data_IF_404399839698
#
_entry.id   IF_404399839698
#
_cell.length_a   1.000
_cell.length_b   1.000
_cell.length_c   1.000
_cell.angle_alpha   90.00
_cell.angle_beta   90.00
_cell.angle_gamma   90.00
#
_symmetry.space_group_name_H-M   'P 1'
#
loop_
_entity.id
_entity.type
_entity.pdbx_description
1 polymer ?
#
# COMPACT_ATOMS: atom_id res chain seq x y z
N UNK A 1 -15.86 12.65 2.55
CA UNK A 1 -15.60 11.79 1.39
C UNK A 1 -14.94 10.36 2.17
N UNK A 2 -15.41 9.58 2.54
CA UNK A 2 -15.26 8.11 2.48
C UNK A 2 -13.98 7.77 2.01
N UNK A 3 -13.35 7.04 2.78
CA UNK A 3 -12.06 6.60 2.11
C UNK A 3 -12.04 5.83 1.19
N UNK A 4 -13.21 4.56 0.95
CA UNK A 4 -13.63 4.01 -0.12
C UNK A 4 -14.23 4.53 -0.90
N UNK A 5 -14.92 5.67 -1.05
CA UNK A 5 -15.30 6.49 -2.25
C UNK A 5 -14.05 7.07 -3.06
N UNK A 6 -12.98 7.37 -1.94
CA UNK A 6 -11.96 8.50 -2.55
C UNK A 6 -11.16 7.25 -3.31
N UNK A 7 -10.60 5.90 -3.14
CA UNK A 7 -10.23 4.91 -3.34
C UNK A 7 -10.58 4.41 -5.02
N UNK A 8 -12.30 4.36 -4.92
CA UNK A 8 -12.94 3.70 -6.00
C UNK A 8 -12.47 5.20 -7.07
N UNK A 9 -13.00 6.29 -6.85
CA UNK A 9 -12.78 7.60 -7.65
C UNK A 9 -10.55 7.34 -8.04
N UNK A 10 -10.15 7.21 -7.90
CA UNK A 10 -8.95 6.88 -8.02
C UNK A 10 -8.52 5.27 -8.84
N UNK A 11 -8.75 4.56 -8.83
CA UNK A 11 -8.56 3.43 -8.72
C UNK A 11 -9.25 2.34 -9.33
N UNK A 12 -9.66 2.23 -10.75
CA UNK A 12 -10.59 1.93 -11.88
C UNK A 12 -10.77 -0.02 -10.99
N UNK A 13 -11.97 -0.22 -10.99
CA UNK A 13 -12.22 -1.66 -10.36
C UNK A 13 -11.59 -2.14 -8.99
N UNK A 14 -11.58 -1.07 -7.77
CA UNK A 14 -11.10 -0.98 -6.56
C UNK A 14 -11.85 -2.46 -6.11
N UNK A 15 -11.35 -3.24 -6.10
CA UNK A 15 -11.62 -4.57 -5.37
C UNK A 15 -12.20 -4.90 -4.16
N UNK A 16 -12.07 -3.73 -3.04
CA UNK A 16 -12.52 -4.10 -1.52
C UNK A 16 -11.88 -5.41 -0.91
N UNK A 17 -12.08 -5.41 -0.04
CA UNK A 17 -11.95 -6.59 1.11
C UNK A 17 -12.42 -7.57 1.58
N UNK A 18 -13.72 -7.81 0.26
CA UNK A 18 -15.06 -8.66 1.15
C UNK A 18 -14.55 -10.28 0.98
N UNK A 19 -13.32 -10.50 0.29
CA UNK A 19 -13.11 -11.97 0.67
C UNK A 19 -11.60 -12.09 -0.30
N UNK A 20 -11.11 -13.03 0.06
CA UNK A 20 -9.38 -13.72 -0.32
C UNK A 20 -8.65 -13.13 -1.51
N UNK A 21 -9.53 -13.57 -2.61
CA UNK A 21 -9.55 -13.07 -4.13
C UNK A 21 -9.21 -11.59 -3.99
N UNK A 22 -10.44 -10.79 -3.23
CA UNK A 22 -10.32 -9.62 -3.35
C UNK A 22 -9.50 -8.87 -2.50
N UNK A 23 -8.61 -9.28 -1.33
CA UNK A 23 -7.08 -8.99 -1.11
C UNK A 23 -6.73 -8.74 -1.93
N UNK A 24 -6.33 -10.35 -2.50
CA UNK A 24 -5.03 -10.35 -3.59
C UNK A 24 -5.21 -9.32 -4.56
N UNK A 25 -6.05 -8.77 -5.00
CA UNK A 25 -6.35 -7.96 -6.27
C UNK A 25 -6.43 -6.53 -5.67
N UNK A 26 -6.14 -6.40 -4.33
CA UNK A 26 -6.65 -4.94 -3.75
C UNK A 26 -4.96 -5.04 -3.33
N UNK A 27 -4.17 -5.76 -3.05
CA UNK A 27 -2.85 -5.63 -2.90
C UNK A 27 -1.84 -5.13 -3.97
N UNK A 28 -2.34 -5.83 -5.32
CA UNK A 28 -1.81 -5.75 -6.53
C UNK A 28 -2.13 -4.65 -7.03
N UNK A 29 -3.76 -3.87 -6.79
CA UNK A 29 -3.50 -2.65 -6.95
C UNK A 29 -2.83 -1.30 -6.11
N UNK A 30 -2.50 -1.56 -5.04
CA UNK A 30 -1.93 -0.49 -4.12
C UNK A 30 -0.79 -0.72 -4.66
N UNK A 31 0.08 -1.55 -4.88
CA UNK A 31 1.42 -1.80 -5.61
C UNK A 31 1.76 -0.94 -6.76
N UNK A 32 0.92 -1.96 -7.76
CA UNK A 32 0.59 -0.73 -8.93
C UNK A 32 0.71 0.84 -8.87
N UNK A 33 -0.19 1.02 -8.34
CA UNK A 33 -0.40 2.61 -8.14
C UNK A 33 0.48 2.82 -7.65
N UNK A 34 1.50 2.49 -6.81
CA UNK A 34 2.61 3.51 -6.00
C UNK A 34 4.01 3.14 -6.84
N UNK A 35 3.76 1.58 -7.12
CA UNK A 35 4.99 1.54 -7.98
C UNK A 35 5.45 2.60 -9.58
N UNK A 36 4.00 2.56 -9.56
CA UNK A 36 4.16 3.36 -11.07
C UNK A 36 4.61 4.82 -10.90
N UNK A 37 4.11 5.65 -9.97
CA UNK A 37 4.38 6.97 -9.15
C UNK A 37 6.03 6.59 -9.14
N UNK A 38 6.76 6.15 -8.39
CA UNK A 38 7.77 5.80 -8.57
C UNK A 38 8.35 5.41 -9.68
N UNK A 39 8.45 4.73 -10.51
CA UNK A 39 8.93 4.47 -11.82
C UNK A 39 8.93 6.04 -12.15
N UNK A 40 7.72 6.75 -12.26
CA UNK A 40 7.74 7.93 -13.70
C UNK A 40 8.41 8.99 -12.66
N UNK A 41 8.38 9.41 -10.86
CA UNK A 41 9.35 9.98 -10.63
C UNK A 41 10.76 9.90 -11.03
N UNK A 42 11.35 8.58 -10.54
CA UNK A 42 12.94 7.97 -10.83
C UNK A 42 13.24 8.56 -12.32
N UNK A 43 12.43 7.77 -13.57
CA UNK A 43 12.86 8.30 -14.47
C UNK A 43 12.53 9.63 -14.83
N UNK A 44 12.24 10.58 -14.17
CA UNK A 44 11.97 12.42 -14.79
C UNK A 44 13.48 12.51 -13.60
N UNK A 45 13.53 12.58 -12.51
CA UNK A 45 13.97 13.04 -11.69
C UNK A 45 15.90 12.29 -11.74
N UNK A 46 15.50 11.18 -12.10
CA UNK A 46 17.11 10.70 -12.15
C UNK A 46 17.90 10.23 -10.77
N UNK A 47 17.36 10.11 -9.73
CA UNK A 47 18.28 10.40 -8.19
C UNK A 47 19.32 9.85 -8.02
N UNK A 48 20.38 9.83 -7.45
CA UNK A 48 21.48 9.05 -7.54
C UNK A 48 22.39 8.94 -5.91
N UNK A 49 22.99 8.14 -6.05
CA UNK A 49 23.43 7.88 -3.95
C UNK A 49 22.12 7.66 -3.43
N UNK A 50 22.29 7.43 -2.42
CA UNK A 50 21.46 7.10 -1.26
C UNK A 50 19.75 7.07 -1.23
N UNK A 51 19.50 8.57 -2.24
CA UNK A 51 17.78 8.93 -2.44
C UNK A 51 17.67 7.83 -3.83
N UNK A 52 18.92 7.47 -4.79
CA UNK A 52 18.38 6.55 -5.98
C UNK A 52 18.25 5.02 -5.33
N UNK A 53 19.38 4.66 -4.30
CA UNK A 53 18.85 3.22 -3.54
C UNK A 53 17.60 3.17 -3.27
N UNK A 54 17.14 4.12 -2.31
CA UNK A 54 15.91 4.36 -1.31
C UNK A 54 14.89 3.85 -2.68
N UNK A 55 15.06 4.86 -3.62
CA UNK A 55 13.44 4.47 -4.57
C UNK A 55 13.37 3.10 -5.84
N UNK A 56 14.66 2.83 -5.59
CA UNK A 56 14.68 1.68 -6.30
C UNK A 56 14.34 0.49 -6.06
N UNK A 57 14.67 0.30 -3.96
CA UNK A 57 14.46 -0.63 -3.42
C UNK A 57 13.02 -0.04 -3.27
N UNK A 58 12.39 0.58 -2.99
CA UNK A 58 10.52 0.87 -2.82
C UNK A 58 9.95 0.15 -4.29
N UNK A 59 10.79 0.99 -5.55
CA UNK A 59 9.93 -0.21 -6.87
C UNK A 59 9.97 -1.77 -6.53
N UNK A 60 11.07 -2.16 -6.20
CA UNK A 60 10.62 -3.71 -6.43
C UNK A 60 10.11 -3.96 -5.34
N UNK A 61 9.60 -3.35 -4.01
CA UNK A 61 9.03 -3.36 -3.23
C UNK A 61 7.44 -3.90 -3.31
N UNK A 62 7.47 -2.85 -4.71
CA UNK A 62 5.90 -2.76 -5.16
C UNK A 62 5.55 -3.81 -6.26
N UNK A 63 7.31 -4.26 -7.25
CA UNK A 63 7.12 -5.45 -8.41
C UNK A 63 6.61 -6.59 -7.19
N UNK A 64 7.11 -6.89 -6.36
CA UNK A 64 6.89 -8.52 -5.65
C UNK A 64 5.64 -8.45 -4.68
N UNK A 65 4.48 -9.68 -4.33
CA UNK A 65 3.81 -9.49 -3.72
C UNK A 65 4.97 -10.14 -2.31
N UNK A 66 4.64 -9.67 -1.06
CA UNK A 66 4.82 -10.06 -0.27
C UNK A 66 4.21 -11.45 0.22
N UNK A 67 4.94 -12.79 0.40
CA UNK A 67 4.31 -13.97 0.58
C UNK A 67 3.78 -14.15 1.98
N UNK A 68 4.15 -13.63 2.78
CA UNK A 68 3.37 -13.03 4.21
C UNK A 68 2.31 -12.41 4.13
N UNK A 69 1.93 -11.23 3.71
CA UNK A 69 0.54 -10.72 2.88
C UNK A 69 -0.29 -12.04 2.37
N UNK A 70 0.25 -12.36 1.47
CA UNK A 70 -0.66 -13.83 0.64
C UNK A 70 -1.69 -14.68 1.93
N UNK A 71 -0.54 -15.13 2.60
CA UNK A 71 -0.68 -15.86 4.05
C UNK A 71 -1.50 -15.22 4.88
N UNK A 72 -1.62 -14.27 5.20
CA UNK A 72 -2.49 -13.67 5.99
C UNK A 72 -3.87 -13.46 5.66
N UNK A 73 -3.89 -12.54 4.28
CA UNK A 73 -5.10 -12.45 3.55
C UNK A 73 -5.88 -13.81 3.39
N UNK A 74 -5.27 -14.89 3.45
CA UNK A 74 -5.70 -16.40 2.54
C UNK A 74 -6.99 -16.56 4.12
N UNK A 75 -6.55 -16.33 5.04
CA UNK A 75 -6.65 -17.01 6.56
C UNK A 75 -7.48 -15.72 6.99
N UNK A 76 -7.40 -14.61 6.84
CA UNK A 76 -8.07 -13.66 7.15
C UNK A 76 -9.71 -13.54 7.75
N UNK A 77 -10.31 -13.20 8.95
CA UNK A 77 -11.61 -12.10 8.58
C UNK A 77 -11.48 -11.24 9.55
N UNK A 78 -11.16 -9.91 8.27
CA UNK A 78 -11.59 -8.50 8.21
C UNK A 78 -12.77 -8.59 8.70
N UNK A 79 -13.09 -7.66 10.36
CA UNK A 79 -13.88 -6.92 10.61
C UNK A 79 -13.83 -5.95 10.02
N UNK A 80 -15.08 -4.85 10.20
CA UNK A 80 -15.53 -3.43 9.88
C UNK A 80 -14.37 -1.94 9.88
N UNK A 81 -14.14 -2.47 11.46
CA UNK A 81 -13.15 -1.70 11.93
C UNK A 81 -11.86 -1.39 11.20
N UNK A 82 -11.18 -3.03 11.22
CA UNK A 82 -10.09 -3.56 10.45
C UNK A 82 -9.76 -3.35 8.85
N UNK A 83 -10.93 -3.46 8.15
CA UNK A 83 -11.40 -3.02 6.63
C UNK A 83 -11.37 -1.25 6.51
N UNK A 84 -11.74 -0.72 7.83
CA UNK A 84 -12.14 0.88 7.66
C UNK A 84 -10.43 1.61 7.81
N UNK A 85 -9.89 1.06 8.80
CA UNK A 85 -8.36 1.42 9.04
C UNK A 85 -7.45 0.85 7.83
N UNK A 86 -7.88 -0.72 6.83
CA UNK A 86 -6.93 -0.43 5.78
C UNK A 86 -7.40 0.42 4.73
N UNK A 87 -8.83 0.72 4.53
CA UNK A 87 -8.87 1.91 3.67
C UNK A 87 -8.42 2.94 3.85
N UNK A 88 -8.26 3.13 5.26
CA UNK A 88 -7.67 4.52 5.80
C UNK A 88 -6.19 4.73 5.07
N UNK A 89 -5.52 3.74 5.25
CA UNK A 89 -3.70 3.05 4.79
C UNK A 89 -3.71 3.45 3.29
N UNK A 90 -4.67 2.79 2.60
CA UNK A 90 -4.57 2.58 1.38
C UNK A 90 -5.02 3.85 0.93
N UNK A 91 -5.54 4.49 1.22
CA UNK A 91 -5.62 6.35 0.95
C UNK A 91 -4.47 6.83 1.12
N UNK A 92 -3.85 7.08 2.11
CA UNK A 92 -2.27 7.52 2.35
C UNK A 92 -1.50 7.02 1.39
N UNK A 93 -1.69 5.83 0.95
CA UNK A 93 -0.80 5.21 0.07
C UNK A 93 -0.95 6.07 -1.63
N UNK A 94 -2.35 6.39 -1.70
CA UNK A 94 -2.57 6.65 -3.17
C UNK A 94 -2.52 7.97 -3.23
N UNK A 95 -2.37 9.14 -2.22
CA UNK A 95 -2.34 10.54 -1.84
C UNK A 95 -0.77 10.86 -1.67
N UNK A 96 -0.21 9.66 -1.34
CA UNK A 96 1.12 9.67 -1.44
C UNK A 96 2.05 9.52 -2.89
N UNK A 97 1.65 8.51 -3.26
CA UNK A 97 1.78 8.53 -4.93
C UNK A 97 1.59 9.66 -5.41
N UNK A 98 0.33 10.13 -5.64
CA UNK A 98 -0.06 11.57 -6.42
C UNK A 98 0.67 12.61 -6.18
N UNK A 99 1.42 12.98 -4.54
CA UNK A 99 2.20 14.27 -4.07
C UNK A 99 3.77 13.43 -5.23
N UNK A 100 3.93 12.44 -5.20
CA UNK A 100 5.14 11.90 -5.74
C UNK A 100 5.08 12.18 -7.43
N UNK A 101 4.32 11.99 -7.87
CA UNK A 101 3.82 12.14 -9.32
C UNK A 101 4.24 13.76 -9.48
N UNK A 102 4.27 14.91 -8.46
CA UNK A 102 3.98 16.37 -8.49
C UNK A 102 5.08 16.59 -8.42
N UNK A 103 5.67 16.12 -7.63
CA UNK A 103 7.10 16.75 -7.06
C UNK A 103 7.93 17.10 -8.26
N UNK A 104 8.87 17.71 -8.10
CA UNK A 104 9.91 18.78 -9.26
C UNK A 104 11.01 18.57 -8.92
N UNK A 105 11.24 18.22 -7.54
CA UNK A 105 12.91 18.37 -7.16
C UNK A 105 13.02 17.05 -6.29
N UNK A 106 14.49 16.72 -6.45
CA UNK A 106 15.07 15.47 -5.83
C UNK A 106 15.26 15.92 -4.16
N UNK A 107 14.80 17.19 -3.72
CA UNK A 107 14.75 17.28 -1.89
C UNK A 107 13.64 16.92 -1.16
N UNK A 108 12.63 17.18 -2.23
CA UNK A 108 11.17 16.68 -1.79
C UNK A 108 11.01 15.04 -1.93
N UNK A 109 11.80 14.60 -2.87
CA UNK A 109 11.57 12.56 -2.93
C UNK A 109 12.05 12.11 -1.82
N UNK A 110 12.76 12.52 -0.73
CA UNK A 110 13.38 12.05 0.16
C UNK A 110 12.18 11.93 1.14
N UNK A 111 11.48 12.79 2.00
CA UNK A 111 9.94 12.38 2.85
C UNK A 111 8.85 11.98 2.52
N UNK A 112 8.84 12.16 0.29
CA UNK A 112 8.09 11.24 0.35
C UNK A 112 8.24 9.50 0.02
N UNK A 113 9.66 9.72 -0.10
CA UNK A 113 9.82 7.57 -0.06
C UNK A 113 9.91 7.18 1.75
N UNK A 114 10.43 8.00 2.62
CA UNK A 114 10.00 7.67 3.75
C UNK A 114 8.69 7.72 3.94
N UNK A 115 7.84 8.46 3.70
CA UNK A 115 6.12 8.22 3.68
C UNK A 115 5.52 7.17 3.29
N UNK A 116 5.85 6.59 1.98
CA UNK A 116 5.46 5.62 0.97
C UNK A 116 5.94 4.25 1.81
N UNK A 117 6.90 4.16 2.34
CA UNK A 117 7.67 3.28 2.56
C UNK A 117 7.02 2.57 4.09
N UNK A 118 6.65 3.94 4.85
CA UNK A 118 5.46 3.65 5.98
C UNK A 118 4.27 3.05 5.93
N UNK A 119 3.90 3.37 5.19
CA UNK A 119 2.56 3.54 4.93
C UNK A 119 2.57 2.50 4.15
N UNK A 120 3.07 1.89 3.69
CA UNK A 120 3.26 0.32 3.03
C UNK A 120 3.39 -0.96 4.58
N UNK A 121 4.53 -0.54 5.25
CA UNK A 121 4.55 -1.62 6.40
C UNK A 121 3.13 -1.21 7.45
N UNK A 122 2.89 -0.06 7.65
CA UNK A 122 1.88 0.01 8.51
C UNK A 122 0.35 -0.69 7.70
N UNK A 123 0.29 -0.69 6.51
CA UNK A 123 -0.79 -1.50 5.70
C UNK A 123 -0.42 -2.85 5.93
N UNK A 124 0.89 -3.97 5.80
CA UNK A 124 1.26 -4.78 6.06
C UNK A 124 0.62 -5.52 7.54
N UNK A 125 1.29 -4.78 8.06
CA UNK A 125 1.25 -4.53 9.75
C UNK A 125 -0.57 -4.86 10.54
N UNK A 126 -1.39 -4.25 9.48
CA UNK A 126 -2.84 -4.01 9.53
C UNK A 126 -3.55 -5.54 8.75
N UNK A 127 -3.05 -5.99 7.63
CA UNK A 127 -3.09 -6.92 6.93
C UNK A 127 -2.86 -7.93 7.82
N UNK A 128 -1.74 -7.98 8.32
CA UNK A 128 -1.29 -9.16 9.15
C UNK A 128 -2.01 -9.39 10.57
N UNK A 129 -2.07 -8.22 10.97
CA UNK A 129 -2.83 -8.22 12.70
C UNK A 129 -3.95 -9.22 12.48
N UNK A 130 -4.26 -10.17 13.74
CA UNK A 130 -4.93 -11.13 14.00
C UNK A 130 -5.98 -10.37 14.18
N UNK A 131 -7.60 -10.83 14.01
CA UNK A 131 -8.55 -9.89 14.10
C UNK A 131 -8.78 -10.25 15.73
N UNK A 132 -8.67 -9.37 16.61
CA UNK A 132 -9.67 -9.63 18.05
C UNK A 132 -10.51 -10.60 18.22
N UNK A 133 -10.60 -12.15 18.41
CA UNK A 133 -11.67 -12.65 18.37
C UNK A 133 -11.21 -14.39 18.06
N UNK A 134 -10.04 -14.38 18.15
CA UNK A 134 -9.42 -16.08 18.01
C UNK A 134 -9.05 -16.75 19.27
N UNK A 135 -10.04 -15.84 20.50
CA UNK A 135 -9.71 -16.70 21.96
C UNK A 135 -10.76 -17.89 22.03
N UNK A 136 -11.51 -18.73 20.90
CA UNK A 136 -12.00 -19.42 20.94
C UNK A 136 -11.38 -21.00 20.61
N UNK A 137 -11.12 -21.52 22.01
CA UNK A 137 -10.90 -23.20 22.11
C UNK A 137 -9.92 -23.54 21.76
N UNK A 138 -8.87 -24.96 22.20
CA UNK A 138 -9.19 -25.73 23.41
C UNK A 138 -7.96 -26.01 23.52
N UNK A 139 -7.73 -26.94 24.60
CA UNK A 139 -8.33 -27.58 26.27
C UNK A 139 -6.95 -27.26 26.84
#
# INVERSE_FOLDING_TARGET
>A
MADLEFLQGRIAGYADYGDGAARHHVDKQMRAYLGEALAAVRERLRPTGPLGEQIEGLILRCEFSDQRVIRAADHARFGREQIDRIHALDRQIVETADRVREITSAEELGPLLDEAARALDERFGALSAESPGSTAGAS
#
